data_IF_977699715111
#
_entry.id   IF_977699715111
#
_cell.length_a   1.000
_cell.length_b   1.000
_cell.length_c   1.000
_cell.angle_alpha   90.00
_cell.angle_beta   90.00
_cell.angle_gamma   90.00
#
_symmetry.space_group_name_H-M   'P 1'
#
loop_
_entity.id
_entity.type
_entity.pdbx_description
1 polymer ?
#
# COMPACT_ATOMS: atom_id res chain seq x y z
N UNK A 1 34.07 -12.23 -17.05
CA UNK A 1 34.61 -13.09 -18.11
C UNK A 1 33.04 -12.45 -19.05
N UNK A 2 33.17 -11.13 -19.93
CA UNK A 2 31.65 -11.26 -20.81
C UNK A 2 32.43 -11.65 -22.31
N UNK A 3 31.61 -12.77 -22.46
CA UNK A 3 32.26 -13.41 -23.59
C UNK A 3 30.96 -12.26 -24.48
N UNK A 4 31.97 -11.60 -25.32
CA UNK A 4 31.22 -10.64 -26.04
C UNK A 4 31.42 -11.41 -27.72
N UNK A 5 30.21 -12.10 -28.02
CA UNK A 5 29.85 -12.43 -29.36
C UNK A 5 29.32 -11.42 -30.09
N UNK A 6 29.88 -11.01 -30.83
CA UNK A 6 29.19 -9.51 -31.46
C UNK A 6 28.35 -10.21 -32.89
N UNK A 7 28.96 -11.23 -33.64
CA UNK A 7 27.98 -11.99 -34.75
C UNK A 7 27.78 -12.99 -34.35
N UNK A 8 26.28 -13.51 -34.22
CA UNK A 8 25.46 -14.93 -34.28
C UNK A 8 24.32 -14.55 -35.04
N UNK A 9 23.23 -15.42 -35.11
CA UNK A 9 22.35 -15.61 -35.59
C UNK A 9 20.89 -14.71 -35.37
N UNK A 10 20.93 -14.76 -34.02
CA UNK A 10 20.87 -13.65 -33.54
C UNK A 10 20.80 -12.45 -32.98
N UNK A 11 21.76 -12.01 -33.63
CA UNK A 11 22.53 -10.71 -32.76
C UNK A 11 23.48 -11.00 -32.25
N UNK A 12 23.52 -9.37 -32.31
CA UNK A 12 24.59 -9.76 -30.53
C UNK A 12 24.30 -10.12 -29.31
N UNK A 13 25.23 -10.90 -29.17
CA UNK A 13 24.94 -11.71 -27.45
C UNK A 13 26.17 -11.25 -26.38
N UNK A 14 25.37 -10.67 -25.18
CA UNK A 14 26.41 -9.58 -24.11
C UNK A 14 25.33 -10.55 -23.09
N UNK A 15 25.54 -11.03 -21.74
CA UNK A 15 24.78 -11.07 -20.64
C UNK A 15 24.97 -9.78 -19.62
N UNK A 16 24.03 -10.06 -18.68
CA UNK A 16 23.87 -9.09 -17.49
C UNK A 16 24.48 -10.22 -16.48
N UNK A 17 24.64 -9.26 -15.30
CA UNK A 17 25.18 -9.94 -13.94
C UNK A 17 24.30 -11.18 -13.54
N UNK A 18 23.24 -11.00 -13.83
CA UNK A 18 21.93 -12.32 -13.51
C UNK A 18 22.23 -13.58 -14.26
N UNK A 19 23.30 -12.96 -15.48
CA UNK A 19 23.10 -14.37 -16.55
C UNK A 19 22.17 -14.02 -17.71
N UNK A 20 21.55 -12.70 -17.86
CA UNK A 20 20.52 -12.89 -18.71
C UNK A 20 21.20 -11.92 -20.12
N UNK A 21 20.58 -12.03 -21.28
CA UNK A 21 20.76 -11.77 -22.54
C UNK A 21 20.18 -10.19 -22.70
N UNK A 22 21.29 -9.24 -22.99
CA UNK A 22 21.53 -8.16 -23.26
C UNK A 22 21.16 -7.77 -24.52
N UNK A 23 19.95 -6.86 -25.38
CA UNK A 23 20.19 -6.55 -26.71
C UNK A 23 19.34 -7.70 -26.86
N UNK A 24 18.32 -8.56 -26.33
CA UNK A 24 17.80 -9.16 -27.28
C UNK A 24 16.53 -8.42 -28.16
N UNK A 25 16.38 -8.62 -29.52
CA UNK A 25 15.37 -8.65 -30.43
C UNK A 25 13.80 -9.21 -29.96
N UNK A 26 12.93 -8.37 -29.94
CA UNK A 26 11.51 -8.75 -29.74
C UNK A 26 10.59 -8.37 -30.97
N UNK A 27 9.60 -9.12 -31.52
CA UNK A 27 9.03 -8.75 -32.09
C UNK A 27 7.46 -8.42 -30.91
N UNK A 28 7.11 -7.23 -31.41
CA UNK A 28 5.98 -6.57 -30.99
C UNK A 28 4.55 -7.07 -31.48
N UNK A 29 3.16 -7.90 -30.82
CA UNK A 29 2.62 -8.16 -31.68
C UNK A 29 0.67 -7.46 -31.07
N UNK A 30 0.04 -7.51 -32.00
CA UNK A 30 -0.83 -6.51 -31.41
C UNK A 30 -2.54 -7.44 -32.21
N UNK A 31 -2.91 -8.16 -31.09
CA UNK A 31 -4.17 -8.51 -31.61
C UNK A 31 -5.22 -8.12 -32.44
N UNK A 32 -5.40 -8.61 -33.63
CA UNK A 32 -6.67 -7.58 -34.56
C UNK A 32 -7.65 -8.99 -35.09
N UNK A 33 -8.64 -8.53 -34.75
CA UNK A 33 -9.67 -9.82 -34.82
C UNK A 33 -9.58 -11.92 -34.87
N UNK A 34 -8.69 -11.72 -33.54
CA UNK A 34 -8.37 -13.42 -33.10
C UNK A 34 -6.95 -13.66 -33.91
N UNK A 35 -6.48 -12.37 -34.64
CA UNK A 35 -5.29 -13.36 -35.71
C UNK A 35 -4.35 -12.12 -34.62
N UNK A 36 -2.92 -12.86 -34.10
CA UNK A 36 -2.19 -12.02 -34.04
C UNK A 36 -1.29 -11.35 -35.46
N UNK A 37 -1.11 -10.12 -35.52
CA UNK A 37 -0.31 -8.78 -36.36
C UNK A 37 0.52 -8.61 -35.54
N UNK A 38 2.16 -8.46 -36.28
CA UNK A 38 2.90 -7.88 -35.97
C UNK A 38 3.39 -6.63 -36.42
N UNK A 39 3.48 -5.77 -35.49
CA UNK A 39 2.98 -4.19 -35.44
C UNK A 39 4.65 -3.10 -35.00
N UNK A 40 5.49 -3.98 -34.45
CA UNK A 40 6.98 -3.63 -34.31
C UNK A 40 7.80 -4.34 -33.89
N UNK A 41 9.18 -3.98 -34.06
CA UNK A 41 10.54 -4.85 -33.17
C UNK A 41 11.11 -3.79 -32.35
N UNK A 42 11.08 -4.36 -31.15
CA UNK A 42 11.98 -3.58 -30.31
C UNK A 42 13.47 -4.81 -30.47
N UNK A 43 14.46 -3.49 -30.71
CA UNK A 43 16.16 -4.29 -31.00
C UNK A 43 17.01 -3.94 -29.56
N UNK A 44 16.11 -3.77 -28.90
CA UNK A 44 17.06 -4.18 -27.53
C UNK A 44 16.94 -2.65 -26.78
N UNK A 45 17.15 -1.52 -27.73
CA UNK A 45 17.45 -0.35 -26.82
C UNK A 45 16.19 0.48 -27.70
N UNK A 46 15.60 0.50 -28.85
CA UNK A 46 14.30 1.11 -29.31
C UNK A 46 13.28 0.31 -29.73
N UNK A 47 12.48 0.93 -30.00
CA UNK A 47 10.87 0.23 -30.71
C UNK A 47 10.79 0.66 -31.91
N UNK A 48 11.11 0.32 -32.95
CA UNK A 48 10.97 0.35 -34.00
C UNK A 48 9.25 -0.06 -34.87
N UNK A 49 8.29 0.98 -35.45
CA UNK A 49 7.00 0.13 -35.72
C UNK A 49 7.26 0.38 -36.82
N UNK A 50 6.42 -0.98 -37.48
CA UNK A 50 5.84 -1.64 -38.68
C UNK A 50 4.63 -0.29 -39.21
N UNK A 51 5.04 -0.04 -40.89
CA UNK A 51 3.81 0.36 -41.65
C UNK A 51 2.19 0.05 -41.08
N UNK A 52 1.84 -1.29 -40.30
CA UNK A 52 0.73 -1.76 -39.85
C UNK A 52 0.44 -0.93 -38.14
N UNK A 53 -0.96 -0.65 -38.85
CA UNK A 53 -2.06 0.22 -37.72
C UNK A 53 -2.48 -0.72 -36.68
N UNK A 54 -2.30 -0.37 -35.84
CA UNK A 54 -2.32 -0.61 -34.17
C UNK A 54 -3.41 -0.28 -33.69
N UNK A 55 -4.08 -1.41 -33.62
CA UNK A 55 -6.06 -1.82 -33.05
C UNK A 55 -5.92 -1.92 -31.32
N UNK A 56 -6.18 -1.04 -30.65
CA UNK A 56 -6.33 -0.98 -29.75
C UNK A 56 -7.64 -1.15 -29.10
N UNK A 57 -8.06 -2.16 -27.80
CA UNK A 57 -9.03 -2.19 -26.98
C UNK A 57 -10.44 -1.43 -27.28
N UNK A 58 -11.31 -1.80 -27.73
CA UNK A 58 -12.52 -1.19 -28.54
C UNK A 58 -12.31 -1.13 -29.74
N UNK A 59 -11.61 -1.48 -31.12
CA UNK A 59 -11.35 -1.77 -32.22
C UNK A 59 -10.99 0.10 -32.89
N UNK A 60 -10.45 0.54 -31.76
CA UNK A 60 -10.11 2.07 -32.03
C UNK A 60 -8.55 2.11 -32.34
N UNK A 61 -8.28 2.72 -33.47
CA UNK A 61 -6.91 3.20 -34.29
C UNK A 61 -6.21 4.13 -33.64
N UNK A 62 -6.32 5.47 -32.74
CA UNK A 62 -5.90 6.02 -32.33
C UNK A 62 -5.91 5.72 -31.21
N UNK A 63 -4.34 6.19 -30.42
CA UNK A 63 -3.78 5.50 -28.88
C UNK A 63 -4.57 6.58 -27.74
N UNK A 64 -5.47 5.49 -27.12
CA UNK A 64 -6.25 6.27 -26.42
C UNK A 64 -5.61 7.10 -25.05
N UNK A 65 -6.48 8.30 -24.57
CA UNK A 65 -5.28 8.75 -23.24
C UNK A 65 -5.17 7.94 -22.10
N UNK A 66 -3.97 7.27 -22.06
CA UNK A 66 -3.47 6.60 -20.69
C UNK A 66 -4.15 6.15 -19.68
N UNK A 67 -4.69 7.39 -19.23
CA UNK A 67 -5.39 8.08 -17.90
C UNK A 67 -6.86 8.50 -18.17
N UNK A 68 -7.51 8.20 -17.59
CA UNK A 68 -9.16 9.00 -17.55
C UNK A 68 -9.23 9.05 -15.89
N UNK A 69 -8.88 10.78 -15.39
CA UNK A 69 -9.22 11.17 -14.53
C UNK A 69 -10.93 10.39 -14.03
N UNK A 70 -10.68 9.85 -12.55
CA UNK A 70 -12.06 9.85 -12.23
C UNK A 70 -12.81 11.11 -11.61
N UNK A 71 -13.87 11.32 -11.65
CA UNK A 71 -14.58 12.90 -11.14
C UNK A 71 -15.49 12.13 -9.60
N UNK A 72 -15.38 10.88 -9.65
CA UNK A 72 -15.99 10.55 -8.28
C UNK A 72 -14.43 9.99 -7.49
N UNK A 73 -14.61 10.52 -6.19
CA UNK A 73 -13.53 10.34 -4.83
C UNK A 73 -14.35 9.78 -3.89
N UNK A 74 -13.45 8.86 -3.15
CA UNK A 74 -13.80 7.86 -1.97
C UNK A 74 -12.85 8.46 -1.01
N UNK A 75 -14.18 9.08 0.22
CA UNK A 75 -13.30 10.38 1.29
C UNK A 75 -13.69 9.54 2.64
N UNK A 76 -12.27 9.46 3.22
CA UNK A 76 -12.66 8.44 4.64
C UNK A 76 -12.15 9.80 5.63
N UNK A 77 -13.10 9.78 6.35
CA UNK A 77 -13.22 10.83 7.94
C UNK A 77 -13.08 10.25 9.17
N UNK A 78 -13.32 10.61 10.50
CA UNK A 78 -13.27 10.20 11.37
C UNK A 78 -13.97 10.85 12.08
N UNK A 79 -15.00 10.31 13.19
CA UNK A 79 -15.92 11.14 14.15
C UNK A 79 -14.83 12.10 15.43
N UNK A 80 -15.28 13.25 15.29
CA UNK A 80 -14.06 14.20 16.21
C UNK A 80 -15.14 15.38 16.49
N UNK A 81 -15.38 15.68 17.41
CA UNK A 81 -15.92 16.63 17.75
C UNK A 81 -15.27 18.00 17.81
N UNK A 82 -15.23 19.45 17.60
CA UNK A 82 -15.89 19.63 16.92
C UNK A 82 -15.84 19.93 15.06
N UNK A 83 -15.14 19.24 14.76
CA UNK A 83 -15.04 18.97 13.45
C UNK A 83 -15.83 18.37 12.32
N UNK A 84 -16.25 16.76 13.05
CA UNK A 84 -17.05 16.07 12.31
C UNK A 84 -18.08 15.40 13.42
N UNK A 85 -19.51 15.58 13.41
CA UNK A 85 -20.20 14.40 13.78
C UNK A 85 -20.95 13.96 13.61
N UNK A 86 -21.12 12.90 13.76
CA UNK A 86 -21.88 11.37 13.86
C UNK A 86 -23.03 11.26 14.00
N UNK A 87 -24.24 10.97 13.55
CA UNK A 87 -25.41 10.76 13.64
C UNK A 87 -26.27 9.42 13.40
N UNK A 88 -26.85 8.66 13.87
CA UNK A 88 -27.16 7.58 13.09
C UNK A 88 -28.18 8.04 12.40
N UNK A 89 -28.56 7.83 10.86
CA UNK A 89 -30.08 8.10 10.07
C UNK A 89 -31.30 7.75 10.70
N UNK A 90 -32.39 8.44 10.10
CA UNK A 90 -33.82 8.01 10.39
C UNK A 90 -34.42 6.77 9.86
N UNK A 91 -35.17 6.39 10.53
CA UNK A 91 -36.21 5.19 10.09
C UNK A 91 -36.01 4.96 7.99
N UNK A 92 -36.27 5.93 8.06
CA UNK A 92 -36.19 6.34 6.17
C UNK A 92 -35.15 6.35 5.56
N UNK A 93 -33.80 6.30 6.31
CA UNK A 93 -32.62 6.74 5.53
C UNK A 93 -32.01 8.05 5.39
N UNK A 94 -32.75 8.60 5.91
CA UNK A 94 -32.77 10.31 5.62
C UNK A 94 -32.35 11.21 7.01
N UNK A 95 -31.10 12.06 7.31
CA UNK A 95 -30.81 12.86 8.21
C UNK A 95 -31.56 13.79 8.36
N UNK A 96 -31.85 13.90 9.79
CA UNK A 96 -32.72 15.19 10.37
C UNK A 96 -31.92 16.34 10.47
N UNK A 97 -33.05 17.08 9.77
CA UNK A 97 -32.94 18.37 9.29
C UNK A 97 -32.48 19.14 11.23
N UNK A 98 -31.65 19.93 11.17
CA UNK A 98 -31.01 20.85 12.17
C UNK A 98 -30.68 21.96 11.53
N UNK A 99 -30.87 23.26 12.30
CA UNK A 99 -30.65 24.30 12.73
C UNK A 99 -29.50 25.58 13.17
N UNK A 100 -28.53 26.13 13.06
CA UNK A 100 -27.37 26.76 14.26
C UNK A 100 -28.16 28.02 14.55
N UNK A 101 -27.46 28.15 15.72
CA UNK A 101 -27.93 29.00 16.91
C UNK A 101 -28.53 30.20 15.60
N UNK A 102 -27.91 30.77 14.40
CA UNK A 102 -27.99 31.73 13.36
C UNK A 102 -29.34 31.52 12.74
N UNK A 103 -29.67 30.57 12.74
CA UNK A 103 -31.29 30.23 11.72
C UNK A 103 -30.37 29.40 10.55
N UNK A 104 -29.17 28.99 10.09
CA UNK A 104 -28.89 28.78 8.80
C UNK A 104 -29.03 27.02 9.48
N UNK A 105 -29.59 26.48 7.86
CA UNK A 105 -29.65 25.02 8.55
C UNK A 105 -28.19 24.14 8.28
N UNK A 106 -27.75 23.35 8.95
CA UNK A 106 -26.99 22.57 9.33
C UNK A 106 -27.01 21.23 7.85
N UNK A 107 -25.77 21.60 6.79
CA UNK A 107 -25.37 20.61 5.95
C UNK A 107 -24.98 19.43 6.03
N UNK A 108 -25.53 18.23 5.91
CA UNK A 108 -25.45 17.03 6.27
C UNK A 108 -25.11 15.67 5.21
N UNK A 109 -24.68 15.31 5.51
CA UNK A 109 -24.00 13.98 4.35
C UNK A 109 -24.21 12.52 4.63
N UNK A 110 -24.66 11.38 3.95
CA UNK A 110 -24.52 10.38 4.50
C UNK A 110 -23.08 9.82 4.25
N UNK A 111 -22.80 9.59 5.31
CA UNK A 111 -21.68 8.65 5.40
C UNK A 111 -21.74 6.96 5.52
N UNK A 112 -20.81 6.12 5.14
CA UNK A 112 -20.96 4.70 6.10
C UNK A 112 -19.80 4.52 6.96
N UNK A 113 -20.50 3.70 8.14
CA UNK A 113 -19.33 3.63 9.32
C UNK A 113 -19.96 2.44 9.71
N UNK A 114 -18.62 1.90 11.07
CA UNK A 114 -19.21 0.76 12.10
C UNK A 114 -19.82 1.00 12.81
N UNK A 115 -21.02 0.49 12.97
CA UNK A 115 -21.72 0.84 14.47
C UNK A 115 -21.23 0.69 15.65
N UNK A 116 -21.59 1.44 16.72
CA UNK A 116 -20.23 1.66 17.86
C UNK A 116 -21.14 1.05 18.90
N UNK A 117 -21.82 -0.56 18.36
CA UNK A 117 -22.65 -1.23 19.03
C UNK A 117 -21.94 -2.13 19.71
N UNK A 118 -21.10 -2.96 19.03
CA UNK A 118 -20.34 -4.20 19.46
C UNK A 118 -18.67 -4.14 19.01
N UNK A 119 -18.05 -3.96 20.06
CA UNK A 119 -16.47 -4.62 19.69
C UNK A 119 -16.88 -5.86 20.17
N UNK A 120 -16.51 -6.77 18.63
CA UNK A 120 -16.37 -7.92 18.61
C UNK A 120 -17.18 -8.60 17.50
N UNK A 121 -18.32 -7.81 17.13
CA UNK A 121 -19.26 -8.70 16.05
C UNK A 121 -18.63 -8.26 14.56
N UNK A 122 -18.68 -8.90 13.29
CA UNK A 122 -17.98 -8.38 11.66
C UNK A 122 -19.15 -6.90 12.10
N UNK A 123 -18.05 -5.92 11.89
CA UNK A 123 -18.32 -4.81 11.59
C UNK A 123 -19.59 -4.46 10.66
N UNK A 124 -20.85 -4.65 11.25
CA UNK A 124 -21.21 -4.07 9.53
C UNK A 124 -21.60 -2.74 9.65
N UNK A 125 -21.29 -2.38 8.37
CA UNK A 125 -21.11 -0.84 8.40
C UNK A 125 -22.80 -0.32 7.96
N UNK A 126 -22.88 0.49 8.31
CA UNK A 126 -24.66 1.18 8.66
C UNK A 126 -24.52 2.76 7.84
N UNK A 127 -25.34 3.38 7.11
CA UNK A 127 -25.83 4.34 7.16
C UNK A 127 -25.74 5.36 7.75
N UNK A 128 -25.10 6.52 8.42
CA UNK A 128 -25.05 7.39 9.17
C UNK A 128 -24.62 8.92 8.34
N UNK A 129 -25.16 9.74 9.37
CA UNK A 129 -25.51 10.82 8.76
C UNK A 129 -23.97 12.43 9.41
N UNK A 130 -22.99 12.56 8.51
CA UNK A 130 -21.77 13.10 9.01
C UNK A 130 -22.38 14.91 8.99
N UNK A 131 -21.99 16.00 9.61
CA UNK A 131 -22.02 16.71 9.57
C UNK A 131 -21.00 17.66 10.37
N UNK A 132 -20.66 19.02 10.32
CA UNK A 132 -19.88 19.98 10.85
C UNK A 132 -18.50 20.31 9.94
N UNK A 133 -17.45 21.22 10.28
CA UNK A 133 -16.49 21.89 9.63
C UNK A 133 -16.26 21.29 8.38
N UNK A 134 -15.67 20.40 8.82
CA UNK A 134 -14.65 19.49 7.20
C UNK A 134 -15.76 19.25 6.53
N UNK A 135 -17.28 19.10 6.93
CA UNK A 135 -17.85 18.68 5.31
C UNK A 135 -18.32 19.42 4.82
N UNK A 136 -18.37 21.06 5.67
CA UNK A 136 -18.76 21.96 4.82
C UNK A 136 -17.67 22.48 4.03
N UNK A 137 -16.36 22.78 4.85
CA UNK A 137 -15.27 22.86 3.25
C UNK A 137 -15.52 21.45 2.42
N UNK A 138 -15.64 20.47 2.32
CA UNK A 138 -16.22 19.22 1.57
C UNK A 138 -16.44 19.73 0.53
N UNK A 139 -18.05 20.45 1.06
CA UNK A 139 -18.77 20.71 -0.11
C UNK A 139 -18.52 21.71 -0.39
N UNK A 140 -17.70 22.69 -0.51
CA UNK A 140 -17.51 23.56 -0.88
C UNK A 140 -16.18 23.50 -2.16
N UNK A 141 -15.07 22.36 -1.52
CA UNK A 141 -14.33 22.12 -2.31
C UNK A 141 -15.35 21.44 -3.53
N UNK A 142 -15.82 20.48 -3.59
CA UNK A 142 -16.61 19.49 -4.52
C UNK A 142 -17.30 20.77 -5.23
N UNK A 143 -18.14 21.53 -4.96
CA UNK A 143 -18.59 22.95 -5.81
C UNK A 143 -17.59 23.61 -6.61
N UNK A 144 -16.11 24.06 -6.08
CA UNK A 144 -15.15 24.65 -6.40
C UNK A 144 -15.04 24.05 -7.83
N UNK A 145 -14.44 22.62 -7.46
CA UNK A 145 -13.48 21.84 -8.25
C UNK A 145 -14.44 20.75 -9.21
N UNK A 146 -15.81 20.99 -8.96
CA UNK A 146 -16.99 20.02 -9.99
C UNK A 146 -16.60 18.17 -9.94
N UNK A 147 -16.25 17.85 -8.22
CA UNK A 147 -16.29 16.54 -8.31
C UNK A 147 -17.37 16.01 -7.10
N UNK A 148 -17.63 14.45 -7.47
CA UNK A 148 -18.84 13.54 -6.88
C UNK A 148 -18.04 13.28 -5.77
N UNK A 149 -18.08 13.17 -4.82
CA UNK A 149 -17.88 12.24 -3.24
C UNK A 149 -18.89 11.13 -2.80
N UNK A 150 -17.74 10.26 -2.42
CA UNK A 150 -18.54 8.87 -0.94
C UNK A 150 -17.89 9.43 0.10
N UNK A 151 -18.71 9.58 1.37
CA UNK A 151 -18.04 9.95 2.66
C UNK A 151 -18.10 8.50 3.23
N UNK A 152 -16.73 8.01 3.74
CA UNK A 152 -16.70 7.10 4.86
C UNK A 152 -15.95 7.00 5.80
N UNK A 153 -16.30 6.48 7.03
CA UNK A 153 -15.89 6.73 8.31
C UNK A 153 -14.85 5.58 8.53
N UNK A 154 -13.60 6.43 9.32
CA UNK A 154 -12.50 4.92 9.49
C UNK A 154 -12.97 3.92 10.34
N UNK A 155 -12.50 2.61 9.93
CA UNK A 155 -12.86 1.68 10.46
C UNK A 155 -12.28 1.53 11.77
N UNK A 156 -11.13 2.20 12.05
CA UNK A 156 -10.04 1.86 13.65
C UNK A 156 -10.65 3.07 14.52
N UNK A 157 -11.10 4.22 14.01
CA UNK A 157 -11.41 5.05 15.24
C UNK A 157 -10.22 5.65 14.93
N UNK A 158 -9.05 5.54 14.46
CA UNK A 158 -7.60 5.93 14.46
C UNK A 158 -7.00 7.00 13.21
N UNK A 159 -6.25 8.16 13.75
CA UNK A 159 -5.81 8.95 12.58
C UNK A 159 -4.73 8.11 11.73
N UNK A 160 -4.34 7.22 12.56
CA UNK A 160 -2.79 6.36 11.81
C UNK A 160 -1.73 6.67 12.91
N UNK A 161 -0.69 5.53 13.00
CA UNK A 161 0.53 5.84 13.62
C UNK A 161 1.52 4.35 12.83
N UNK A 162 2.77 4.67 12.51
CA UNK A 162 3.31 3.84 12.07
C UNK A 162 3.82 2.47 13.27
N UNK A 163 2.74 1.42 12.95
CA UNK A 163 3.60 0.36 13.69
C UNK A 163 4.18 -0.59 13.60
N UNK A 164 5.69 -0.32 14.23
CA UNK A 164 6.48 -1.28 13.95
C UNK A 164 6.39 -2.61 14.68
N UNK A 165 5.87 -3.50 13.66
CA UNK A 165 5.63 -5.05 13.46
C UNK A 165 6.58 -5.15 14.21
N UNK A 166 7.12 -5.62 15.45
CA UNK A 166 8.08 -6.22 16.39
C UNK A 166 8.47 -7.66 15.41
N UNK A 167 9.11 -7.93 15.06
CA UNK A 167 9.68 -9.25 14.80
C UNK A 167 10.35 -9.60 15.81
N UNK A 168 9.38 -10.36 16.83
CA UNK A 168 9.59 -10.78 17.82
C UNK A 168 10.82 -11.48 17.71
N UNK A 169 11.69 -11.00 18.59
CA UNK A 169 13.59 -11.40 18.73
C UNK A 169 13.28 -12.42 19.30
N UNK A 170 13.80 -13.73 18.38
CA UNK A 170 13.47 -15.29 18.94
C UNK A 170 14.38 -15.04 20.47
N UNK A 171 13.80 -15.56 21.51
CA UNK A 171 13.81 -15.21 23.07
C UNK A 171 15.23 -15.34 23.10
N UNK A 172 16.41 -14.24 23.28
CA UNK A 172 17.26 -13.65 23.84
C UNK A 172 16.32 -14.04 25.73
N UNK A 173 17.42 -15.33 25.99
CA UNK A 173 16.95 -15.89 27.47
C UNK A 173 16.79 -14.49 28.09
N UNK A 174 15.73 -14.94 28.97
CA UNK A 174 15.93 -13.75 30.23
C UNK A 174 17.22 -13.66 30.66
N UNK A 175 17.86 -12.02 31.46
CA UNK A 175 18.30 -11.69 31.93
C UNK A 175 18.11 -10.37 32.82
N UNK A 176 17.22 -10.68 33.82
CA UNK A 176 17.41 -9.20 34.46
C UNK A 176 16.76 -7.63 34.14
N UNK A 177 15.44 -7.40 35.04
CA UNK A 177 15.02 -6.22 35.03
C UNK A 177 15.61 -5.44 34.61
N UNK A 178 14.70 -4.14 33.95
CA UNK A 178 14.70 -2.96 34.14
C UNK A 178 13.82 -2.42 35.28
N UNK A 179 14.25 -1.61 36.25
CA UNK A 179 14.35 -0.74 36.99
C UNK A 179 14.37 1.04 36.87
N UNK A 180 13.14 1.37 36.50
CA UNK A 180 13.66 2.72 35.82
C UNK A 180 13.45 3.90 36.89
N UNK A 181 14.44 4.17 37.20
CA UNK A 181 14.62 5.15 38.51
C UNK A 181 15.81 6.26 38.09
N UNK A 182 15.37 7.24 37.29
CA UNK A 182 16.06 8.66 37.26
C UNK A 182 17.80 8.73 37.36
N UNK A 183 18.51 8.71 36.02
CA UNK A 183 19.09 9.67 36.13
C UNK A 183 19.34 10.95 35.01
N UNK A 184 19.94 12.13 35.73
CA UNK A 184 19.81 13.32 35.19
C UNK A 184 20.74 13.61 33.71
N UNK A 185 20.01 14.74 33.04
CA UNK A 185 21.15 15.46 32.00
C UNK A 185 22.46 15.46 32.71
N UNK A 186 23.48 15.49 31.71
CA UNK A 186 24.94 16.02 32.07
C UNK A 186 25.25 15.47 30.45
N UNK A 187 25.42 17.05 29.64
CA UNK A 187 26.86 16.78 28.95
C UNK A 187 28.13 17.13 29.64
N UNK A 188 29.68 17.39 28.95
CA UNK A 188 29.78 18.01 27.23
C UNK A 188 30.94 17.13 27.27
N UNK A 189 31.25 17.27 25.86
CA UNK A 189 32.86 17.21 25.25
C UNK A 189 34.08 15.91 25.32
N UNK A 190 34.63 15.84 24.84
CA UNK A 190 34.92 15.78 23.34
C UNK A 190 35.96 14.91 23.11
N UNK A 191 36.04 14.14 21.33
CA UNK A 191 37.01 13.27 21.16
C UNK A 191 37.06 12.23 21.26
N UNK A 192 36.73 11.21 19.56
CA UNK A 192 37.33 10.26 19.55
C UNK A 192 36.99 9.89 17.85
N UNK A 193 38.45 10.07 17.27
CA UNK A 193 38.23 9.72 15.39
C UNK A 193 37.41 8.82 14.78
N UNK A 194 36.42 8.64 14.23
CA UNK A 194 35.67 8.20 13.28
C UNK A 194 36.80 7.44 12.28
N UNK A 195 37.85 5.99 12.14
CA UNK A 195 38.02 5.25 11.01
C UNK A 195 36.92 4.40 10.34
N UNK A 196 36.68 4.34 9.37
CA UNK A 196 35.94 3.45 8.44
C UNK A 196 36.64 2.17 7.82
N UNK A 197 36.38 1.13 9.06
CA UNK A 197 36.89 -0.52 8.10
C UNK A 197 35.93 -1.05 7.45
N UNK A 198 36.29 -0.92 6.09
CA UNK A 198 35.58 -1.70 5.29
C UNK A 198 35.93 -3.05 5.31
N UNK A 199 34.90 -4.28 5.31
CA UNK A 199 34.99 -5.40 5.19
C UNK A 199 34.31 -6.18 4.33
N UNK A 200 35.16 -6.13 2.73
CA UNK A 200 34.69 -7.62 2.04
C UNK A 200 34.24 -8.82 2.60
N UNK A 201 33.28 -9.95 2.08
CA UNK A 201 33.39 -11.53 1.95
C UNK A 201 31.57 -11.61 0.92
N UNK A 202 32.42 -12.50 0.21
CA UNK A 202 32.90 -13.29 -0.43
C UNK A 202 32.01 -14.30 -0.25
N UNK A 203 31.93 -14.90 -1.68
CA UNK A 203 31.71 -16.25 -2.20
C UNK A 203 30.84 -17.37 -1.45
N UNK A 204 29.71 -17.99 -2.32
CA UNK A 204 29.87 -19.50 -2.30
C UNK A 204 28.52 -20.43 -1.37
N UNK A 205 28.02 -21.19 -2.29
CA UNK A 205 27.15 -22.60 -1.83
C UNK A 205 25.88 -22.70 -1.79
N UNK A 206 25.36 -23.38 -3.03
CA UNK A 206 23.55 -23.66 -3.26
C UNK A 206 24.26 -25.22 -2.77
N UNK A 207 22.61 -25.49 -1.45
CA UNK A 207 22.27 -26.95 -1.43
C UNK A 207 20.51 -26.66 -1.52
N UNK A 208 19.86 -27.71 -1.75
CA UNK A 208 18.53 -27.83 -2.03
C UNK A 208 18.06 -28.72 -0.88
N UNK A 209 17.27 -29.03 -0.07
CA UNK A 209 16.26 -29.61 1.09
C UNK A 209 15.27 -29.39 1.59
N UNK A 210 14.18 -29.46 0.93
CA UNK A 210 12.59 -29.62 2.50
C UNK A 210 13.09 -30.78 2.97
N UNK A 211 12.86 -30.22 4.63
CA UNK A 211 12.43 -30.90 5.21
C UNK A 211 11.46 -30.42 6.49
N UNK A 212 10.27 -30.19 6.88
CA UNK A 212 9.51 -29.16 7.86
C UNK A 212 9.63 -30.07 9.27
N UNK A 213 9.36 -28.83 10.78
CA UNK A 213 9.64 -29.30 11.42
C UNK A 213 9.00 -30.10 12.20
N UNK A 214 9.34 -31.58 12.40
CA UNK A 214 8.45 -32.50 13.64
C UNK A 214 8.97 -31.99 15.38
N UNK A 215 7.25 -31.53 15.74
CA UNK A 215 7.30 -31.29 17.34
C UNK A 215 7.68 -32.30 17.97
N UNK A 216 9.19 -32.14 18.72
CA UNK A 216 8.93 -33.15 20.12
C UNK A 216 7.87 -33.31 21.22
N UNK A 217 7.08 -34.08 21.30
CA UNK A 217 6.30 -34.22 22.64
C UNK A 217 6.78 -33.53 23.99
N UNK A 218 6.69 -33.12 24.87
CA UNK A 218 7.02 -32.42 26.29
C UNK A 218 6.81 -33.93 27.06
N UNK A 219 8.04 -34.57 27.23
CA UNK A 219 8.12 -35.31 28.74
C UNK A 219 7.60 -34.88 30.07
N UNK A 220 6.56 -35.10 30.47
CA UNK A 220 6.19 -35.56 32.10
C UNK A 220 7.25 -34.76 33.03
N UNK A 221 7.66 -34.18 33.96
CA UNK A 221 8.16 -34.34 35.04
C UNK A 221 7.70 -34.47 36.43
N UNK A 222 7.50 -35.48 37.07
CA UNK A 222 6.77 -35.76 38.18
C UNK A 222 7.64 -35.30 39.78
N UNK A 223 6.36 -34.23 40.09
CA UNK A 223 7.15 -33.61 41.64
C UNK A 223 7.28 -34.64 42.93
N UNK A 224 8.43 -34.85 43.47
CA UNK A 224 8.66 -35.77 45.12
C UNK A 224 8.20 -34.76 45.57
N UNK A 225 6.99 -35.44 47.06
CA UNK A 225 6.84 -35.46 47.72
C UNK A 225 7.75 -35.51 48.65
N UNK A 226 7.66 -34.28 49.98
CA UNK A 226 8.64 -34.10 51.04
C UNK A 226 7.95 -32.80 51.67
#
# INVERSE_FOLDING_TARGET
>A
MSSKYADGVTGRVEFNEDGDRKFANYSIMNLQNRKLVQVGIYNGTHVIPNDRKIIWPGGETEKPRGYQMSTRLKIVTIHQEPFVYVKPTLSDGTCKEEFTVNGDPVKKVICTGPNDTSPGSPRHTVPQCCYGFCIDLLIKLARTMNFTYEVHLVADGKFGTQERVGVVPRSRRRTGACSLEGLRRAGPEPGRSLEWVTHEMGRGGSLSGEWGPRCPRPHRRVAPQG
#
